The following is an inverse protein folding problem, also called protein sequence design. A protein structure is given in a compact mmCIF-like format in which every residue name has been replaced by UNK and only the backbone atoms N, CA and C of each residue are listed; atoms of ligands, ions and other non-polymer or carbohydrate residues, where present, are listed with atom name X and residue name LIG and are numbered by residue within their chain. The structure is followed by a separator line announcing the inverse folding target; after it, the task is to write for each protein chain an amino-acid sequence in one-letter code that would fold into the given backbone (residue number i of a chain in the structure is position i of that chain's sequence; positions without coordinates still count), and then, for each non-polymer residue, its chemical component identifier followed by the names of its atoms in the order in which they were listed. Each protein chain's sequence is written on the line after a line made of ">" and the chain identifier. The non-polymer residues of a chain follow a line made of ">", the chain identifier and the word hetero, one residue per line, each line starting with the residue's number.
data_IF_974962262388
#
_entry.id   IF_974962262388
#
_cell.length_a   1.000
_cell.length_b   1.000
_cell.length_c   1.000
_cell.angle_alpha   90.00
_cell.angle_beta   90.00
_cell.angle_gamma   90.00
#
_symmetry.space_group_name_H-M   'P 1'
#
loop_
_entity.id
_entity.type
_entity.pdbx_description
1 polymer ?
#
# COMPACT_ATOMS: atom_id res chain seq x y z
N UNK A 1 23.49 -13.06 -1.22
CA UNK A 1 22.69 -13.23 -0.19
C UNK A 1 22.08 -11.61 0.15
N UNK A 2 22.88 -11.04 -0.09
CA UNK A 2 21.90 -8.87 0.39
C UNK A 2 21.15 -9.12 -0.59
N UNK A 3 21.57 -9.32 -2.11
CA UNK A 3 21.17 -8.66 -3.07
C UNK A 3 19.36 -9.64 -3.04
N UNK A 4 19.38 -10.88 -2.94
CA UNK A 4 18.28 -12.09 -2.83
C UNK A 4 17.06 -11.38 -1.87
N UNK A 5 17.51 -10.58 -0.84
CA UNK A 5 16.62 -10.08 0.00
C UNK A 5 15.25 -9.03 -1.07
N UNK A 6 16.23 -8.55 -1.82
CA UNK A 6 15.46 -7.65 -1.92
C UNK A 6 14.07 -8.15 -3.57
N UNK A 7 14.51 -9.67 -3.67
CA UNK A 7 13.84 -9.95 -4.87
C UNK A 7 12.81 -10.39 -3.77
N UNK A 8 13.09 -10.97 -2.95
CA UNK A 8 11.82 -11.62 -1.77
C UNK A 8 10.86 -10.51 -0.83
N UNK A 9 11.25 -9.32 -1.08
CA UNK A 9 10.31 -8.33 -1.43
C UNK A 9 9.75 -7.83 -2.16
N UNK A 10 10.32 -7.59 -3.48
CA UNK A 10 9.77 -7.29 -4.60
C UNK A 10 8.35 -9.12 -4.54
N UNK A 11 8.65 -10.29 -4.62
CA UNK A 11 7.61 -11.25 -4.35
C UNK A 11 6.38 -10.39 -3.09
N UNK A 12 6.88 -10.44 -2.28
CA UNK A 12 5.99 -10.15 -1.33
C UNK A 12 4.68 -9.14 -1.33
N UNK A 13 5.68 -8.07 -2.07
CA UNK A 13 4.61 -7.10 -2.36
C UNK A 13 3.76 -7.07 -3.83
N UNK A 14 4.86 -7.88 -4.86
CA UNK A 14 3.52 -8.44 -6.25
C UNK A 14 2.59 -8.62 -6.03
N UNK A 15 1.97 -9.74 -4.67
CA UNK A 15 0.44 -9.85 -4.17
C UNK A 15 -0.40 -9.02 -4.19
N UNK A 16 -0.04 -8.15 -3.46
CA UNK A 16 -0.36 -6.60 -3.26
C UNK A 16 -1.28 -5.86 -4.45
N UNK A 17 -0.29 -6.19 -4.89
CA UNK A 17 -0.60 -4.94 -6.56
C UNK A 17 -1.06 -5.52 -7.73
N UNK A 18 -0.96 -7.39 -7.50
CA UNK A 18 -0.79 -8.25 -9.01
C UNK A 18 -2.92 -8.05 -8.64
N UNK A 19 -3.42 -8.19 -7.26
CA UNK A 19 -4.85 -7.96 -6.95
C UNK A 19 -5.39 -6.76 -7.07
N UNK A 20 -4.83 -5.63 -7.21
CA UNK A 20 -5.35 -4.34 -7.74
C UNK A 20 -6.50 -4.42 -9.05
N UNK A 21 -6.04 -5.04 -10.26
CA UNK A 21 -7.27 -4.90 -11.13
C UNK A 21 -8.14 -6.03 -10.74
N UNK A 22 -7.55 -7.09 -10.02
CA UNK A 22 -8.59 -8.12 -10.43
C UNK A 22 -9.76 -8.87 -9.22
N UNK A 23 -9.52 -8.23 -8.02
CA UNK A 23 -10.22 -8.47 -7.01
C UNK A 23 -11.69 -8.34 -6.96
N UNK A 24 -12.20 -7.01 -6.88
CA UNK A 24 -13.25 -5.95 -7.29
C UNK A 24 -14.15 -6.53 -8.73
N UNK A 25 -13.49 -7.08 -9.93
CA UNK A 25 -14.38 -7.83 -11.21
C UNK A 25 -14.55 -8.98 -10.27
N UNK A 26 -13.64 -9.95 -9.33
CA UNK A 26 -13.69 -11.40 -9.55
C UNK A 26 -14.85 -11.63 -8.06
N UNK A 27 -14.87 -10.74 -7.11
CA UNK A 27 -16.11 -10.01 -6.61
C UNK A 27 -17.64 -9.91 -7.13
N UNK A 28 -17.48 -9.40 -8.14
CA UNK A 28 -18.84 -8.63 -9.52
C UNK A 28 -19.25 -10.08 -9.90
N UNK A 29 -18.17 -11.30 -10.42
CA UNK A 29 -18.27 -11.92 -11.26
C UNK A 29 -18.75 -13.52 -9.99
N UNK A 30 -18.14 -13.57 -8.89
CA UNK A 30 -19.13 -14.16 -7.67
C UNK A 30 -20.94 -13.58 -7.50
N UNK A 31 -21.03 -12.60 -8.21
CA UNK A 31 -22.44 -12.07 -7.73
C UNK A 31 -22.61 -10.69 -6.44
N UNK A 32 -21.15 -10.25 -6.32
CA UNK A 32 -21.45 -9.15 -5.23
C UNK A 32 -22.16 -7.97 -6.03
N UNK A 33 -22.40 -7.43 -4.88
CA UNK A 33 -23.06 -5.87 -5.25
C UNK A 33 -21.83 -4.82 -5.45
N UNK A 34 -21.68 -3.66 -5.94
CA UNK A 34 -20.51 -3.18 -5.83
C UNK A 34 -20.31 -2.91 -4.24
N UNK A 35 -21.31 -2.32 -3.45
CA UNK A 35 -21.23 -2.11 -1.89
C UNK A 35 -20.30 -3.68 -1.45
N UNK A 36 -20.97 -4.93 -1.78
CA UNK A 36 -20.29 -5.85 -1.25
C UNK A 36 -18.68 -6.24 -1.58
N UNK A 37 -18.45 -6.15 -2.99
CA UNK A 37 -17.06 -6.44 -3.52
C UNK A 37 -15.79 -4.94 -2.90
N UNK A 38 -16.76 -4.07 -2.30
CA UNK A 38 -16.04 -3.02 -1.73
C UNK A 38 -15.52 -3.25 -0.03
N UNK A 39 -16.59 -4.14 0.35
CA UNK A 39 -16.13 -4.66 1.83
C UNK A 39 -14.88 -6.01 1.48
N UNK A 40 -15.26 -6.84 0.43
CA UNK A 40 -14.27 -7.84 0.10
C UNK A 40 -12.76 -7.10 -0.05
N UNK A 41 -12.73 -5.75 -0.44
CA UNK A 41 -11.38 -5.49 -1.15
C UNK A 41 -10.74 -4.46 0.60
N UNK A 42 -11.67 -4.20 1.27
CA UNK A 42 -11.57 -3.57 2.67
C UNK A 42 -11.20 -4.86 3.76
N UNK A 43 -11.76 -5.78 3.64
CA UNK A 43 -11.44 -7.09 4.68
C UNK A 43 -10.22 -7.15 4.39
N UNK A 44 -9.14 -7.33 3.73
CA UNK A 44 -7.50 -7.60 3.79
C UNK A 44 -7.29 -6.49 4.48
N UNK A 45 -7.40 -4.85 4.15
CA UNK A 45 -7.15 -4.05 4.67
C UNK A 45 -7.09 -3.98 6.47
N UNK A 46 -8.06 -4.16 6.65
CA UNK A 46 -8.36 -4.43 8.12
C UNK A 46 -7.34 -5.40 9.29
N UNK A 47 -7.76 -6.69 8.58
CA UNK A 47 -6.78 -7.53 8.90
C UNK A 47 -5.14 -7.59 8.81
N UNK A 48 -5.07 -6.72 7.85
CA UNK A 48 -3.33 -6.49 8.05
C UNK A 48 -2.84 -5.74 8.56
N UNK A 49 -3.37 -4.36 9.20
CA UNK A 49 -3.26 -4.14 10.39
C UNK A 49 -3.30 -4.73 11.69
N UNK A 50 -3.83 -5.55 11.93
CA UNK A 50 -3.29 -6.74 13.33
C UNK A 50 -2.21 -7.83 12.33
N UNK A 51 -2.22 -8.00 11.26
CA UNK A 51 -1.49 -9.01 11.36
C UNK A 51 0.62 -7.87 11.35
N UNK A 52 0.33 -6.92 11.04
CA UNK A 52 1.55 -6.06 10.99
C UNK A 52 1.79 -5.94 11.96
N UNK A 53 0.95 -5.86 13.38
CA UNK A 53 0.87 -5.67 14.87
C UNK A 53 1.81 -6.91 15.50
N UNK A 54 1.37 -8.07 14.91
CA UNK A 54 1.47 -9.28 15.22
C UNK A 54 2.80 -9.63 14.58
N UNK A 55 2.77 -9.22 13.24
CA UNK A 55 3.66 -9.90 12.75
C UNK A 55 5.07 -9.27 13.79
N UNK A 56 5.16 -7.72 13.36
CA UNK A 56 6.39 -7.13 14.53
C UNK A 56 6.50 -8.14 15.87
N UNK A 57 5.40 -8.04 17.03
CA UNK A 57 5.86 -9.14 18.08
C UNK A 57 6.35 -10.40 17.77
N UNK A 58 5.89 -10.97 16.79
CA UNK A 58 6.23 -12.49 16.58
C UNK A 58 7.75 -12.41 16.01
N UNK A 59 7.90 -11.71 14.95
CA UNK A 59 9.53 -11.35 14.77
C UNK A 59 10.61 -10.53 15.13
N UNK A 60 9.92 -10.07 16.38
CA UNK A 60 10.93 -10.06 17.53
C UNK A 60 11.00 -10.98 18.77
N UNK A 61 10.18 -11.97 19.00
CA UNK A 61 10.21 -12.34 19.81
C UNK A 61 10.53 -14.41 18.79
N UNK A 62 10.37 -14.76 18.03
CA UNK A 62 10.54 -15.79 17.64
C UNK A 62 11.61 -16.12 16.33
N UNK A 63 12.06 -14.69 15.99
CA UNK A 63 13.37 -14.67 14.48
C UNK A 63 12.42 -14.04 13.36
N UNK A 64 13.21 -13.28 12.43
CA UNK A 64 13.03 -12.58 11.52
C UNK A 64 12.58 -13.74 10.29
N UNK A 65 13.51 -14.32 10.40
CA UNK A 65 13.70 -15.77 9.81
C UNK A 65 12.51 -16.29 9.40
N UNK A 66 11.93 -16.94 10.80
CA UNK A 66 11.07 -18.07 10.83
C UNK A 66 9.48 -17.19 11.41
N UNK A 67 9.24 -16.13 11.55
CA UNK A 67 8.35 -14.86 11.14
C UNK A 67 7.59 -15.11 9.82
N UNK A 68 9.03 -14.64 8.89
CA UNK A 68 8.66 -14.54 7.17
C UNK A 68 8.45 -15.68 6.36
N UNK A 69 9.36 -17.11 6.98
CA UNK A 69 8.82 -18.43 6.39
C UNK A 69 7.24 -18.30 6.71
N UNK A 70 6.50 -18.33 7.85
CA UNK A 70 5.31 -18.56 8.70
C UNK A 70 4.81 -17.43 7.70
N UNK A 71 4.55 -16.56 7.74
CA UNK A 71 4.12 -16.23 6.77
C UNK A 71 3.77 -16.17 5.01
N UNK A 72 5.20 -16.59 4.83
CA UNK A 72 5.04 -17.41 3.23
C UNK A 72 4.51 -18.65 3.40
N UNK A 73 4.47 -19.40 4.23
CA UNK A 73 4.20 -20.69 4.13
C UNK A 73 2.14 -20.33 4.41
N UNK A 74 1.84 -19.88 5.28
CA UNK A 74 0.22 -19.32 4.77
C UNK A 74 -0.03 -18.57 3.64
N UNK A 75 0.77 -17.63 3.28
CA UNK A 75 0.42 -16.78 2.00
C UNK A 75 0.51 -17.69 1.11
N UNK A 76 1.21 -18.89 0.87
CA UNK A 76 0.72 -19.77 -0.51
C UNK A 76 -0.11 -20.34 -0.01
N UNK A 77 -0.79 -20.89 0.84
CA UNK A 77 -2.19 -21.42 1.40
C UNK A 77 -3.43 -20.61 0.86
N UNK A 78 -3.11 -19.53 1.43
CA UNK A 78 -4.07 -18.90 1.47
C UNK A 78 -4.19 -18.24 0.01
N UNK A 79 -3.25 -17.85 -1.08
CA UNK A 79 -3.45 -17.62 -2.41
C UNK A 79 -3.92 -18.81 -3.49
N UNK A 80 -3.84 -19.75 -3.13
CA UNK A 80 -4.42 -21.03 -3.53
C UNK A 80 -5.66 -21.33 -3.62
N UNK A 81 -5.76 -21.04 -2.19
CA UNK A 81 -7.61 -20.69 -2.31
C UNK A 81 -8.60 -20.20 -2.63
N UNK A 82 -7.88 -19.18 -3.39
CA UNK A 82 -9.03 -18.02 -4.52
C UNK A 82 -9.08 -19.34 -5.53
N UNK A 83 -8.23 -20.12 -6.25
CA UNK A 83 -8.36 -20.87 -6.95
C UNK A 83 -9.79 -21.62 -7.16
N UNK A 84 -10.29 -21.71 -5.82
CA UNK A 84 -11.51 -22.51 -5.73
C UNK A 84 -12.76 -22.66 -4.95
N UNK A 85 -12.70 -20.85 -5.37
CA UNK A 85 -13.47 -19.38 -4.26
C UNK A 85 -15.26 -19.84 -5.10
N UNK A 86 -16.43 -20.64 -4.31
CA UNK A 86 -17.20 -20.85 -4.76
C UNK A 86 -18.31 -19.98 -4.28
N UNK A 87 -17.89 -19.26 -3.38
CA UNK A 87 -19.02 -17.94 -3.12
C UNK A 87 -18.44 -17.11 -2.41
N UNK A 88 -19.06 -15.31 -2.57
CA UNK A 88 -18.41 -14.29 -1.95
C UNK A 88 -18.50 -14.39 -0.45
N UNK A 89 -18.73 -15.02 0.23
CA UNK A 89 -18.61 -15.16 1.71
C UNK A 89 -17.31 -16.16 1.85
N UNK A 90 -17.24 -17.02 1.12
CA UNK A 90 -15.38 -17.60 1.31
C UNK A 90 -14.51 -16.83 0.83
N UNK A 91 -14.96 -16.23 -0.24
CA UNK A 91 -14.23 -15.16 -0.67
C UNK A 91 -13.21 -13.96 0.46
N UNK A 92 -15.01 -13.58 1.15
CA UNK A 92 -14.31 -12.73 2.10
C UNK A 92 -13.55 -12.91 3.27
N UNK A 93 -13.89 -14.17 3.48
CA UNK A 93 -12.78 -15.18 4.67
C UNK A 93 -11.33 -15.00 4.14
N UNK A 94 -11.55 -16.27 3.08
CA UNK A 94 -9.62 -15.70 2.30
C UNK A 94 -9.66 -14.48 2.53
N UNK A 95 -9.75 -13.52 1.90
CA UNK A 95 -9.51 -11.75 2.47
C UNK A 95 -9.27 -11.70 3.75
N UNK A 96 -10.11 -11.76 4.90
CA UNK A 96 -9.88 -11.98 6.03
C UNK A 96 -8.47 -12.53 6.40
N UNK A 97 -7.89 -13.68 5.90
CA UNK A 97 -7.07 -14.26 6.67
C UNK A 97 -5.64 -14.41 5.64
N UNK A 98 -5.70 -13.90 4.71
CA UNK A 98 -4.89 -13.06 3.38
C UNK A 98 -4.36 -11.76 4.05
N UNK A 99 -5.25 -10.77 4.84
CA UNK A 99 -4.79 -9.59 4.94
C UNK A 99 -3.93 -9.96 5.93
N UNK A 100 -4.17 -10.67 7.22
CA UNK A 100 -3.33 -10.85 8.32
C UNK A 100 -2.13 -11.71 7.88
N UNK A 101 -2.07 -12.35 7.01
CA UNK A 101 -0.91 -13.03 6.66
C UNK A 101 0.21 -12.37 6.26
N UNK A 102 -0.30 -11.50 5.29
CA UNK A 102 0.55 -10.11 4.54
C UNK A 102 1.04 -9.27 5.24
N UNK A 103 0.19 -9.08 6.39
CA UNK A 103 0.60 -8.05 7.58
C UNK A 103 2.14 -8.68 8.43
N UNK A 104 1.62 -10.04 8.62
CA UNK A 104 2.78 -10.33 8.87
C UNK A 104 3.98 -10.79 8.65
N UNK A 105 4.02 -10.36 7.26
CA UNK A 105 5.29 -10.74 6.37
C UNK A 105 6.11 -9.34 6.47
N UNK A 106 5.14 -8.29 6.20
CA UNK A 106 6.09 -6.59 5.93
C UNK A 106 7.19 -6.11 7.20
N UNK A 107 7.20 -6.05 8.38
CA UNK A 107 7.42 -6.32 9.62
C UNK A 107 8.72 -7.17 9.83
N UNK A 108 8.38 -8.57 9.41
CA UNK A 108 9.96 -9.40 9.32
C UNK A 108 11.03 -8.70 8.33
N UNK A 109 10.25 -8.59 7.13
CA UNK A 109 11.18 -8.25 5.82
C UNK A 109 11.54 -7.35 6.11
N UNK A 110 11.03 -6.25 6.59
CA UNK A 110 11.68 -4.73 6.76
C UNK A 110 12.95 -4.96 7.95
N UNK A 111 12.78 -5.63 9.06
CA UNK A 111 13.43 -5.70 10.13
C UNK A 111 14.70 -6.76 9.66
N UNK A 112 14.32 -6.92 9.02
CA UNK A 112 15.63 -8.24 8.78
C UNK A 112 16.38 -7.77 7.58
N UNK A 113 15.77 -7.06 6.60
CA UNK A 113 16.81 -5.48 6.00
C UNK A 113 17.51 -5.16 6.48
N UNK A 114 17.05 -4.24 7.90
CA UNK A 114 18.04 -3.06 8.59
C UNK A 114 18.81 -4.01 9.78
N UNK A 115 18.51 -5.21 9.67
CA UNK A 115 19.44 -6.24 10.90
C UNK A 115 20.99 -6.71 10.11
N UNK A 116 20.58 -6.89 8.50
CA UNK A 116 21.76 -7.64 7.85
C UNK A 116 22.74 -6.55 7.04
N UNK A 117 22.22 -5.42 7.35
CA UNK A 117 22.73 -3.84 6.89
C UNK A 117 23.49 -3.17 7.83
N UNK A 118 24.96 -2.88 6.87
CA UNK A 118 25.57 -1.93 8.10
C UNK A 118 24.87 -0.86 8.55
N UNK A 119 25.61 -0.01 9.91
CA UNK A 119 24.45 0.80 10.46
C UNK A 119 24.64 2.16 9.23
N UNK A 120 25.80 2.31 9.09
CA UNK A 120 26.29 3.54 7.80
C UNK A 120 25.71 3.41 6.40
N UNK A 121 24.94 2.09 5.85
CA UNK A 121 24.29 1.75 4.81
C UNK A 121 22.69 1.21 5.17
N UNK A 122 21.95 1.62 6.18
CA UNK A 122 20.75 1.34 6.55
C UNK A 122 19.90 2.01 5.62
N UNK A 123 20.33 3.47 5.51
CA UNK A 123 19.25 4.70 4.62
C UNK A 123 19.54 3.78 3.61
N UNK A 124 21.05 3.28 2.41
CA UNK A 124 20.84 2.92 1.19
C UNK A 124 19.78 1.77 1.27
N UNK A 125 20.01 0.61 2.13
CA UNK A 125 19.08 -0.41 2.03
C UNK A 125 18.05 -0.12 2.39
N UNK A 126 17.29 0.52 2.74
CA UNK A 126 15.49 0.52 3.08
C UNK A 126 15.15 1.91 1.74
N UNK A 127 16.70 2.70 0.96
CA UNK A 127 15.70 2.80 -0.22
C UNK A 127 16.10 1.74 -1.02
N UNK A 128 16.66 0.71 -1.54
CA UNK A 128 16.27 -0.50 -1.99
C UNK A 128 15.59 -1.30 -2.16
N UNK A 129 14.82 -0.81 -0.93
CA UNK A 129 13.62 -2.06 -0.08
C UNK A 129 12.41 -0.70 -1.17
N UNK A 130 12.45 0.41 -1.02
CA UNK A 130 11.60 1.55 -1.41
C UNK A 130 11.73 0.90 -3.08
N UNK A 131 12.43 0.85 -3.92
CA UNK A 131 12.78 1.01 -5.36
C UNK A 131 11.79 -1.01 -5.32
N UNK A 132 12.30 -2.03 -4.25
CA UNK A 132 11.66 -2.99 -4.75
C UNK A 132 10.21 -2.97 -4.71
N UNK A 133 9.39 -2.22 -3.84
CA UNK A 133 8.18 -2.11 -3.70
C UNK A 133 7.57 -1.22 -5.00
N UNK A 134 8.57 -0.12 -5.50
CA UNK A 134 8.11 0.66 -6.54
C UNK A 134 8.04 -0.45 -8.12
N UNK A 135 8.54 -1.36 -7.79
CA UNK A 135 8.75 -2.27 -8.68
C UNK A 135 7.81 -3.12 -8.79
N UNK A 136 7.41 -3.59 -8.18
CA UNK A 136 6.05 -4.71 -7.65
C UNK A 136 4.67 -3.75 -8.00
N UNK A 137 4.86 -2.07 -7.54
CA UNK A 137 3.74 -1.40 -7.46
C UNK A 137 3.86 -1.16 -9.59
N UNK A 138 4.53 -1.43 -10.16
CA UNK A 138 4.76 -0.82 -11.56
C UNK A 138 4.08 -2.74 -12.13
N UNK A 139 5.10 -3.79 -12.01
CA UNK A 139 4.84 -4.69 -12.80
C UNK A 139 3.40 -5.54 -12.31
N UNK A 140 3.02 -4.75 -11.08
CA UNK A 140 1.84 -5.98 -10.20
C UNK A 140 0.57 -6.08 -10.92
N UNK A 141 0.30 -4.89 -11.07
CA UNK A 141 -1.16 -4.55 -11.60
C UNK A 141 -1.18 -4.92 -13.45
N UNK A 142 -0.12 -4.60 -14.31
CA UNK A 142 -0.03 -5.43 -15.23
C UNK A 142 -0.21 -6.76 -15.46
N UNK A 143 0.65 -7.01 -15.04
CA UNK A 143 0.90 -8.65 -14.71
C UNK A 143 -0.46 -9.27 -13.94
N UNK A 144 -0.98 -8.50 -13.42
CA UNK A 144 -2.43 -9.26 -12.69
C UNK A 144 -3.85 -9.05 -13.72
N UNK A 145 -3.99 -8.15 -14.39
CA UNK A 145 -4.61 -7.17 -15.43
C UNK A 145 -4.82 -8.18 -16.47
N UNK A 146 -3.20 -8.44 -17.18
CA UNK A 146 -2.92 -9.45 -18.05
C UNK A 146 -3.27 -10.75 -18.03
N UNK A 147 -2.79 -11.43 -16.83
CA UNK A 147 -3.02 -12.52 -16.48
C UNK A 147 -4.43 -13.09 -16.72
N UNK A 148 -5.66 -12.13 -15.95
CA UNK A 148 -7.09 -12.62 -15.67
C UNK A 148 -7.83 -12.61 -16.98
N UNK A 149 -7.44 -11.22 -17.63
CA UNK A 149 -7.88 -11.11 -19.08
C UNK A 149 -7.85 -12.19 -20.03
N UNK A 150 -6.55 -13.15 -19.94
CA UNK A 150 -5.80 -14.11 -20.78
C UNK A 150 -6.09 -15.46 -20.17
N UNK A 151 -6.43 -15.49 -19.18
CA UNK A 151 -6.74 -17.31 -18.51
C UNK A 151 -7.50 -17.10 -17.11
N UNK A 152 -7.96 -16.23 -17.02
CA UNK A 152 -9.27 -15.76 -15.52
C UNK A 152 -8.18 -15.82 -14.29
N UNK A 153 -9.40 -15.67 -13.30
CA UNK A 153 -8.74 -15.21 -11.76
C UNK A 153 -8.22 -16.76 -11.40
N UNK A 154 -8.87 -17.82 -11.68
CA UNK A 154 -8.16 -18.82 -10.76
C UNK A 154 -6.81 -19.01 -11.38
N UNK A 155 -6.28 -19.12 -12.64
CA UNK A 155 -5.29 -19.65 -13.00
C UNK A 155 -4.01 -18.31 -12.53
N UNK A 156 -5.06 -17.14 -12.79
CA UNK A 156 -3.82 -15.76 -12.06
C UNK A 156 -3.69 -16.09 -10.89
N UNK A 157 -4.09 -16.25 -10.34
CA UNK A 157 -3.77 -17.03 -8.50
C UNK A 157 -2.72 -17.80 -8.69
N UNK A 158 -3.58 -18.94 -9.34
CA UNK A 158 -2.55 -20.10 -9.12
C UNK A 158 -1.02 -19.21 -9.89
N UNK A 159 -0.83 -18.98 -10.43
CA UNK A 159 0.79 -18.38 -11.04
C UNK A 159 1.16 -16.98 -9.93
N UNK A 160 0.37 -17.05 -9.14
CA UNK A 160 1.30 -16.00 -8.07
C UNK A 160 1.42 -16.82 -6.97
N UNK A 161 0.60 -17.94 -7.11
CA UNK A 161 0.93 -18.87 -5.77
C UNK A 161 2.14 -19.88 -6.15
N UNK A 162 2.55 -19.86 -7.38
CA UNK A 162 3.59 -20.31 -7.78
C UNK A 162 5.12 -19.76 -7.52
N UNK A 163 4.50 -18.26 -7.86
CA UNK A 163 5.90 -17.04 -7.56
C UNK A 163 6.03 -17.05 -6.02
N UNK A 164 5.23 -17.07 -5.18
CA UNK A 164 5.33 -17.34 -3.92
C UNK A 164 6.04 -18.19 -3.30
N UNK A 165 5.53 -19.33 -3.68
CA UNK A 165 6.44 -20.97 -3.63
C UNK A 165 8.06 -20.65 -3.87
N UNK A 166 8.53 -20.07 -4.98
CA UNK A 166 9.64 -19.75 -5.44
C UNK A 166 10.17 -18.35 -4.50
N UNK A 167 9.51 -17.73 -4.08
CA UNK A 167 9.77 -16.37 -3.08
C UNK A 167 10.45 -17.53 -1.48
N UNK A 168 9.35 -18.27 -1.06
CA UNK A 168 9.48 -19.02 -0.22
C UNK A 168 11.27 -19.98 -0.09
N UNK A 169 10.92 -20.53 -1.05
CA UNK A 169 12.31 -21.59 -1.37
C UNK A 169 13.49 -20.29 -1.71
N UNK A 170 13.60 -19.27 -2.18
CA UNK A 170 14.85 -18.18 -1.97
C UNK A 170 14.64 -18.20 -0.52
N UNK A 171 13.59 -17.75 0.66
CA UNK A 171 13.74 -17.67 1.88
C UNK A 171 14.40 -18.46 2.70
N UNK A 172 14.12 -19.86 2.39
CA UNK A 172 14.68 -21.10 3.09
C UNK A 172 16.31 -20.78 2.39
N UNK A 173 16.47 -20.97 1.62
CA UNK A 173 18.22 -20.98 1.18
C UNK A 173 18.62 -19.91 1.51
N UNK A 174 18.48 -18.51 1.46
CA UNK A 174 18.97 -17.07 1.12
C UNK A 174 19.36 -16.95 2.51
N UNK A 175 18.03 -16.84 3.07
CA UNK A 175 17.55 -15.68 4.23
C UNK A 175 18.37 -16.80 5.91
N UNK A 176 19.52 -15.68 6.19
CA UNK A 176 19.66 -16.54 7.43
C UNK A 176 19.19 -15.48 8.76
N UNK A 177 18.93 -16.26 9.93
CA UNK A 177 18.18 -15.64 11.12
C UNK A 177 19.06 -14.55 11.29
N UNK A 178 18.57 -13.45 11.66
CA UNK A 178 19.20 -12.16 12.35
C UNK A 178 19.21 -11.98 13.67
N UNK A 179 18.02 -12.73 14.44
CA UNK A 179 18.17 -12.13 15.58
C UNK A 179 18.84 -12.62 16.68
N UNK A 180 19.80 -11.08 17.17
CA UNK A 180 20.63 -11.48 18.23
C UNK A 180 19.66 -11.02 19.66
N UNK A 181 19.54 -11.70 20.67
CA UNK A 181 19.25 -11.60 21.98
C UNK A 181 19.11 -10.23 22.75
N UNK A 182 20.58 -9.41 21.93
CA UNK A 182 20.85 -8.19 22.48
C UNK A 182 19.98 -7.14 22.18
N UNK A 183 19.13 -6.75 21.26
CA UNK A 183 18.02 -5.66 20.89
C UNK A 183 17.12 -5.69 21.29
N UNK A 184 16.68 -6.32 22.80
CA UNK A 184 15.22 -6.38 23.60
C UNK A 184 15.76 -5.16 24.57
N UNK A 185 16.83 -4.39 24.89
CA UNK A 185 17.02 -3.47 26.62
C UNK A 185 16.77 -1.96 26.02
N UNK A 186 16.08 -1.67 24.73
CA UNK A 186 15.78 -0.39 24.79
C UNK A 186 14.53 -0.37 24.37
N UNK A 187 13.67 -0.79 25.26
CA UNK A 187 12.35 -0.55 24.92
C UNK A 187 11.95 1.42 25.47
N UNK A 188 11.67 2.08 24.61
CA UNK A 188 11.51 3.68 24.84
C UNK A 188 10.51 3.68 25.78
N UNK A 189 10.04 4.46 27.20
CA UNK A 189 9.21 5.04 27.95
C UNK A 189 8.64 5.78 27.13
N UNK A 190 8.04 5.92 26.02
CA UNK A 190 7.59 7.18 25.41
C UNK A 190 6.23 6.67 24.92
N UNK A 191 5.47 7.19 25.50
CA UNK A 191 3.36 6.80 25.57
C UNK A 191 3.07 6.83 24.20
N UNK A 192 2.22 6.05 23.90
CA UNK A 192 1.52 5.88 22.69
C UNK A 192 0.68 7.46 22.39
N UNK A 193 0.19 7.77 23.50
CA UNK A 193 -0.64 8.91 23.78
C UNK A 193 0.37 10.10 23.02
N UNK A 194 1.59 9.97 23.58
CA UNK A 194 2.32 11.48 23.38
C UNK A 194 2.92 11.19 21.34
N UNK A 195 2.94 10.12 20.87
CA UNK A 195 3.30 10.29 19.60
C UNK A 195 1.84 10.28 18.76
N UNK A 196 0.50 10.03 19.35
CA UNK A 196 -0.79 10.85 18.52
C UNK A 196 -1.12 12.01 18.65
N UNK A 197 -0.60 12.53 19.66
CA UNK A 197 -1.16 13.78 19.92
C UNK A 197 0.37 14.91 19.53
N UNK A 198 1.17 14.57 19.20
CA UNK A 198 2.42 15.58 18.32
C UNK A 198 2.31 15.75 17.02
N UNK A 199 1.89 17.14 17.09
CA UNK A 199 1.19 17.87 15.77
C UNK A 199 1.67 17.46 14.62
N UNK A 200 3.03 17.44 14.37
CA UNK A 200 3.78 17.17 12.96
C UNK A 200 3.58 15.61 12.95
N UNK A 201 3.47 14.27 13.97
CA UNK A 201 3.23 13.39 13.32
C UNK A 201 1.65 13.03 12.78
N UNK A 202 0.73 14.35 13.53
CA UNK A 202 -0.80 13.36 13.12
C UNK A 202 -0.59 14.51 11.67
N UNK A 203 0.13 15.01 11.02
CA UNK A 203 -0.21 15.75 10.11
C UNK A 203 -0.02 14.22 9.32
N UNK A 204 1.76 13.74 9.32
CA UNK A 204 1.87 12.73 8.42
C UNK A 204 0.73 11.49 8.57
N UNK A 205 0.09 11.26 9.76
CA UNK A 205 -1.11 10.68 10.19
C UNK A 205 -2.13 10.69 9.09
N UNK A 206 -2.71 11.75 9.00
CA UNK A 206 -3.58 12.35 8.18
C UNK A 206 -3.01 12.29 7.25
N UNK A 207 -2.27 12.42 6.43
CA UNK A 207 -2.06 12.51 4.83
C UNK A 207 -1.65 10.94 4.51
N UNK A 208 -1.26 10.00 5.20
CA UNK A 208 -1.27 8.60 4.80
C UNK A 208 -2.68 8.54 4.93
N UNK A 209 -3.52 8.46 5.95
CA UNK A 209 -4.88 8.58 5.81
C UNK A 209 -5.73 8.58 4.53
N UNK A 210 -5.50 10.41 4.44
CA UNK A 210 -5.83 11.13 2.67
C UNK A 210 -5.57 10.29 1.52
N UNK A 211 -4.20 10.10 1.86
CA UNK A 211 -3.51 9.22 0.12
C UNK A 211 -3.86 7.78 -0.02
N UNK A 212 -3.95 6.80 1.33
CA UNK A 212 -4.99 5.96 1.10
C UNK A 212 -5.80 5.62 1.11
N UNK A 213 -7.06 6.57 0.87
CA UNK A 213 -8.19 6.52 1.03
C UNK A 213 -8.73 6.64 -0.07
N UNK A 214 -7.72 8.10 -1.16
CA UNK A 214 -7.84 7.69 -2.67
C UNK A 214 -7.37 6.55 -3.23
N UNK A 215 -6.26 5.52 -2.97
CA UNK A 215 -5.80 4.67 -3.13
C UNK A 215 -6.97 3.48 -2.70
N UNK A 216 -7.70 3.14 -1.85
CA UNK A 216 -8.44 2.40 -1.55
C UNK A 216 -9.20 2.48 -2.42
N UNK A 217 -10.05 3.98 -2.72
CA UNK A 217 -10.84 3.90 -4.11
C UNK A 217 -10.80 3.68 -4.90
N UNK A 218 -9.56 4.03 -5.63
CA UNK A 218 -8.89 3.52 -6.74
C UNK A 218 -8.54 2.50 -7.52
N UNK A 219 -8.50 1.49 -6.13
CA UNK A 219 -7.81 -0.15 -6.19
C UNK A 219 -9.72 -0.39 -6.26
N UNK A 220 -10.58 -0.24 -5.82
CA UNK A 220 -12.09 -0.25 -6.07
C UNK A 220 -12.53 -0.48 -7.70
N UNK A 221 -12.87 1.25 -7.07
CA UNK A 221 -13.73 1.78 -8.77
C UNK A 221 -13.18 1.87 -10.14
N UNK A 222 -11.65 1.93 -9.79
CA UNK A 222 -11.00 1.60 -11.23
C UNK A 222 -11.33 0.29 -12.24
N UNK A 223 -11.41 -0.50 -11.83
CA UNK A 223 -12.18 -1.88 -12.33
C UNK A 223 -13.07 -1.56 -12.68
N UNK A 224 -14.15 -1.34 -12.00
CA UNK A 224 -15.44 -1.02 -12.00
C UNK A 224 -15.80 -0.07 -13.26
N UNK A 225 -15.06 1.43 -13.35
CA UNK A 225 -15.17 2.48 -14.12
C UNK A 225 -14.67 1.72 -15.60
N UNK A 226 -13.25 1.32 -15.96
CA UNK A 226 -13.32 0.18 -17.26
C UNK A 226 -13.73 -0.48 -18.10
N UNK A 227 -14.19 -1.46 -16.50
CA UNK A 227 -15.92 -2.55 -17.29
C UNK A 227 -16.88 -1.81 -17.73
N UNK A 228 -17.34 -0.49 -17.13
CA UNK A 228 -18.46 0.22 -17.87
C UNK A 228 -18.16 1.10 -19.10
N UNK A 229 -16.64 0.67 -19.50
CA UNK A 229 -16.30 1.73 -20.60
C UNK A 229 -16.22 0.10 -21.84
N UNK A 230 -16.54 -1.14 -21.52
CA UNK A 230 -16.43 -2.02 -22.48
C UNK A 230 -15.17 -2.65 -22.44
N UNK A 231 -13.90 -2.15 -21.32
CA UNK A 231 -12.39 -2.23 -21.47
C UNK A 231 -12.20 -3.62 -20.47
N UNK A 232 -11.45 -4.40 -20.51
CA UNK A 232 -11.08 -5.64 -19.71
C UNK A 232 -10.04 -5.28 -18.71
N UNK A 233 -9.73 -6.01 -17.96
CA UNK A 233 -8.74 -5.88 -16.45
C UNK A 233 -7.39 -5.71 -17.09
N UNK A 234 -6.91 -6.06 -18.51
CA UNK A 234 -6.04 -5.67 -18.79
C UNK A 234 -5.49 -4.06 -18.99
N UNK A 235 -6.53 -3.41 -19.32
CA UNK A 235 -6.20 -2.09 -19.40
C UNK A 235 -6.28 -1.64 -18.08
N UNK A 236 -7.28 -2.06 -17.05
CA UNK A 236 -7.12 -1.53 -15.53
C UNK A 236 -5.91 -1.93 -14.56
N UNK A 237 -5.22 -2.83 -14.99
CA UNK A 237 -4.02 -3.06 -14.76
C UNK A 237 -2.56 -1.98 -15.18
N UNK A 238 -2.35 -1.94 -16.77
CA UNK A 238 -2.05 -1.06 -17.25
C UNK A 238 -2.40 0.21 -16.74
N UNK A 239 -3.81 0.85 -16.50
CA UNK A 239 -3.60 2.09 -15.63
C UNK A 239 -3.11 2.04 -14.68
N UNK A 240 -3.31 1.32 -13.58
CA UNK A 240 -2.72 1.12 -12.44
C UNK A 240 -1.51 1.41 -12.25
N UNK A 241 -0.59 0.48 -13.55
CA UNK A 241 1.08 0.88 -13.70
C UNK A 241 1.25 2.20 -13.67
N UNK A 242 0.80 2.86 -15.03
CA UNK A 242 0.98 4.03 -15.04
C UNK A 242 1.42 5.53 -13.67
N UNK A 243 0.66 5.01 -13.02
CA UNK A 243 0.60 6.30 -11.59
C UNK A 243 1.63 5.62 -10.97
N UNK A 244 2.59 4.30 -11.29
CA UNK A 244 3.50 3.56 -10.52
C UNK A 244 4.70 4.10 -11.36
N UNK A 245 4.74 3.93 -12.74
CA UNK A 245 6.11 4.38 -13.33
C UNK A 245 5.62 6.34 -13.23
N UNK A 246 5.03 7.31 -13.17
CA UNK A 246 5.36 7.97 -13.03
C UNK A 246 5.69 8.80 -11.42
N UNK A 247 5.45 8.06 -10.62
CA UNK A 247 5.60 8.01 -9.46
C UNK A 247 7.31 7.69 -9.71
N UNK A 248 7.82 6.63 -10.04
CA UNK A 248 9.20 6.35 -10.37
C UNK A 248 9.82 7.33 -11.16
N UNK A 249 9.44 8.30 -11.72
CA UNK A 249 9.85 8.64 -13.16
C UNK A 249 10.36 10.83 -12.17
N UNK A 250 9.06 10.80 -11.41
CA UNK A 250 9.09 11.74 -10.21
C UNK A 250 10.38 11.66 -9.04
N UNK A 251 10.81 10.58 -8.93
CA UNK A 251 11.53 10.38 -7.99
C UNK A 251 12.78 10.01 -8.73
N UNK A 252 13.07 9.40 -9.46
CA UNK A 252 14.22 9.64 -10.77
C UNK A 252 14.83 11.29 -11.07
N UNK A 253 14.10 11.80 -11.24
CA UNK A 253 13.96 13.09 -12.58
C UNK A 253 15.07 13.81 -11.50
N UNK A 254 15.42 15.48 -11.99
CA UNK A 254 15.92 16.66 -11.07
C UNK A 254 14.70 17.29 -10.55
N UNK A 255 13.13 16.83 -10.59
CA UNK A 255 12.23 17.12 -9.29
C UNK A 255 12.82 16.69 -7.99
N UNK A 256 12.95 15.68 -7.83
CA UNK A 256 13.52 15.04 -6.35
C UNK A 256 14.31 16.30 -5.51
N UNK A 257 14.75 16.98 -6.23
CA UNK A 257 15.53 18.35 -5.61
C UNK A 257 14.60 19.08 -4.77
N UNK A 258 13.05 19.12 -5.34
CA UNK A 258 12.20 20.08 -4.46
C UNK A 258 11.96 19.49 -3.14
N UNK A 259 11.94 18.11 -2.74
CA UNK A 259 12.04 17.96 -1.37
C UNK A 259 12.99 18.16 -0.32
N UNK A 260 14.29 18.72 -1.01
CA UNK A 260 15.34 19.76 -0.06
C UNK A 260 14.79 21.22 -0.04
N UNK A 261 14.26 21.87 -1.07
CA UNK A 261 13.60 23.03 -1.06
C UNK A 261 12.43 23.82 -0.85
N UNK A 262 11.49 22.71 -1.03
CA UNK A 262 9.92 22.61 -0.57
C UNK A 262 9.89 22.56 0.85
N UNK A 263 9.06 23.22 1.46
CA UNK A 263 8.64 22.28 2.88
C UNK A 263 7.77 21.36 2.66
N UNK A 264 7.67 20.23 3.45
CA UNK A 264 7.20 19.39 3.48
C UNK A 264 5.85 19.29 3.53
N UNK A 265 4.89 19.84 3.81
CA UNK A 265 3.49 20.20 4.53
C UNK A 265 3.19 21.06 3.16
N UNK A 266 4.26 21.90 2.85
CA UNK A 266 3.77 22.58 0.77
C UNK A 266 3.49 21.04 -0.34
N UNK A 267 4.27 20.22 0.03
CA UNK A 267 4.47 19.08 -1.16
C UNK A 267 3.18 18.30 -0.79
N UNK A 268 2.77 17.89 0.76
CA UNK A 268 1.48 17.55 0.59
C UNK A 268 0.52 18.03 0.26
N UNK A 269 0.16 19.37 0.48
CA UNK A 269 -0.65 19.88 0.07
C UNK A 269 -1.09 20.26 -1.26
N UNK A 270 -0.22 20.07 -2.31
CA UNK A 270 -0.09 20.49 -3.53
C UNK A 270 -0.05 18.79 -4.00
N UNK A 271 0.40 17.72 -3.78
CA UNK A 271 0.09 16.45 -3.86
C UNK A 271 -1.76 15.91 -4.08
N UNK A 272 -1.80 16.28 -2.60
CA UNK A 272 -3.72 16.23 -2.35
C UNK A 272 -4.70 16.65 -3.14
N UNK A 273 -4.22 18.00 -3.43
CA UNK A 273 -4.66 18.69 -4.47
C UNK A 273 -4.61 18.22 -6.03
N UNK A 274 -3.72 18.10 -6.15
CA UNK A 274 -2.92 16.96 -7.92
C UNK A 274 -4.19 15.70 -7.69
N UNK A 275 -3.80 14.70 -6.65
CA UNK A 275 -4.54 13.87 -6.64
C UNK A 275 -6.18 13.85 -6.75
N UNK A 276 -6.95 15.12 -6.16
CA UNK A 276 -8.21 15.08 -5.87
C UNK A 276 -8.73 15.56 -7.26
N UNK A 277 -8.35 16.70 -8.44
CA UNK A 277 -8.00 16.82 -9.38
C UNK A 277 -8.04 15.18 -10.47
N UNK A 278 -7.15 14.36 -10.06
CA UNK A 278 -6.82 13.48 -11.23
C UNK A 278 -8.03 12.16 -10.87
N UNK A 279 -8.76 12.51 -9.44
CA UNK A 279 -10.22 12.00 -9.29
C UNK A 279 -10.98 12.55 -10.34
N UNK A 280 -10.97 13.49 -9.99
CA UNK A 280 -12.29 14.05 -10.94
C UNK A 280 -11.93 14.09 -12.32
N UNK A 281 -11.11 14.08 -13.02
CA UNK A 281 -10.33 13.60 -14.51
C UNK A 281 -10.83 12.37 -14.55
N UNK A 282 -10.31 11.00 -13.79
CA UNK A 282 -11.14 9.88 -13.79
C UNK A 282 -12.55 9.54 -13.91
N UNK A 283 -13.15 10.43 -12.85
CA UNK A 283 -14.35 10.38 -13.28
C UNK A 283 -15.43 10.68 -14.48
N UNK A 284 -14.82 11.85 -15.02
CA UNK A 284 -15.27 12.36 -16.21
C UNK A 284 -14.53 11.81 -17.53
N UNK A 285 -13.45 10.88 -17.20
CA UNK A 285 -13.15 10.30 -18.54
C UNK A 285 -14.08 9.28 -18.77
N UNK A 286 -14.02 9.41 -20.54
CA UNK A 286 -14.96 8.08 -20.62
C UNK A 286 -13.55 7.80 -22.36
N UNK A 287 -12.56 8.04 -22.37
CA UNK A 287 -11.30 7.69 -22.94
C UNK A 287 -10.28 6.89 -22.27
N UNK A 288 -9.74 5.87 -22.95
CA UNK A 288 -7.94 5.72 -22.74
C UNK A 288 -7.58 6.43 -22.23
N UNK A 289 -7.75 7.84 -23.37
CA UNK A 289 -6.09 8.78 -23.17
C UNK A 289 -6.39 9.33 -21.94
N UNK A 290 -7.48 9.91 -21.20
CA UNK A 290 -8.16 11.01 -20.46
C UNK A 290 -7.85 9.81 -19.20
N UNK A 291 -8.11 8.48 -19.23
CA UNK A 291 -7.81 7.97 -18.04
C UNK A 291 -5.87 7.18 -18.08
N UNK A 292 -5.42 7.29 -18.95
CA UNK A 292 -4.37 7.69 -19.03
C UNK A 292 -3.64 8.88 -18.08
N UNK A 293 -3.94 9.86 -18.78
CA UNK A 293 -3.24 10.67 -18.21
C UNK A 293 -3.88 11.04 -16.80
N UNK A 294 -4.90 11.02 -16.45
CA UNK A 294 -5.37 11.53 -15.29
C UNK A 294 -4.59 10.43 -14.45
N UNK A 295 -4.46 8.96 -14.50
CA UNK A 295 -3.39 8.20 -13.64
C UNK A 295 -1.85 8.70 -13.47
N UNK A 296 -1.51 9.31 -14.40
CA UNK A 296 -0.63 10.09 -14.80
C UNK A 296 0.05 11.53 -13.51
N UNK A 297 -1.31 11.53 -13.39
CA UNK A 297 -1.62 12.83 -12.94
C UNK A 297 -1.82 12.78 -11.52
N UNK A 298 -2.55 11.66 -11.00
CA UNK A 298 -2.37 10.86 -9.83
C UNK A 298 -0.82 10.70 -9.43
N UNK A 299 -0.08 10.11 -10.20
CA UNK A 299 0.93 9.12 -9.53
C UNK A 299 2.39 10.57 -9.27
N UNK A 300 1.65 11.45 -9.98
CA UNK A 300 3.05 12.83 -9.85
C UNK A 300 2.24 13.52 -7.94
N UNK A 301 1.21 13.34 -8.03
CA UNK A 301 0.59 13.42 -6.77
C UNK A 301 0.92 12.82 -5.71
N UNK A 302 0.83 11.60 -5.76
CA UNK A 302 1.40 10.47 -4.75
C UNK A 302 2.86 10.63 -4.80
N UNK A 303 3.26 10.88 -5.47
CA UNK A 303 4.91 11.03 -5.52
C UNK A 303 5.43 12.21 -4.44
N UNK A 304 4.67 12.87 -4.75
CA UNK A 304 4.83 14.26 -3.96
C UNK A 304 4.54 14.21 -2.33
N UNK A 305 3.28 13.48 -2.19
CA UNK A 305 2.57 13.25 -0.64
C UNK A 305 3.66 11.87 0.24
N UNK A 306 3.85 11.07 -0.66
CA UNK A 306 4.41 9.20 -0.20
C UNK A 306 5.71 9.84 0.48
N UNK A 307 6.90 10.27 -0.12
CA UNK A 307 7.86 10.47 0.52
C UNK A 307 7.81 11.82 1.87
N UNK A 308 6.99 12.85 1.48
CA UNK A 308 6.41 14.33 2.50
C UNK A 308 6.19 13.45 4.15
N UNK A 309 5.18 12.64 3.66
CA UNK A 309 4.57 11.95 4.93
C UNK A 309 5.60 10.81 5.91
N UNK A 310 6.42 10.19 5.20
CA UNK A 310 7.77 9.91 5.75
C UNK A 310 8.69 10.26 6.56
N UNK A 311 8.95 11.18 5.60
CA UNK A 311 9.95 12.65 5.98
C UNK A 311 9.77 12.97 7.21
N UNK A 312 8.20 13.68 7.40
CA UNK A 312 7.82 14.03 8.87
C UNK A 312 7.99 12.47 9.64
N UNK A 313 7.67 11.48 9.83
CA UNK A 313 8.19 10.44 10.90
C UNK A 313 9.24 10.48 11.36
N UNK A 314 10.27 10.48 9.68
CA UNK A 314 11.96 10.35 10.45
C UNK A 314 12.35 11.56 11.23
N UNK A 315 12.17 12.58 10.98
CA UNK A 315 12.03 13.83 11.02
C UNK A 315 11.53 14.39 12.76
N UNK A 316 10.61 13.95 13.18
CA UNK A 316 10.26 14.19 14.39
C UNK A 316 9.93 13.01 15.49
N UNK A 317 10.36 12.34 14.79
CA UNK A 317 10.72 10.73 16.07
C UNK A 317 12.25 10.65 16.12
N UNK A 318 12.90 10.45 17.26
CA UNK A 318 14.04 9.58 18.00
C UNK A 318 14.10 8.47 17.42
N UNK A 319 15.55 7.58 17.09
CA UNK A 319 15.45 6.33 17.08
C UNK A 319 14.23 4.99 17.51
N UNK A 320 14.20 5.60 18.90
CA UNK A 320 13.93 4.35 19.68
C UNK A 320 12.34 4.79 19.95
N UNK A 321 11.53 5.96 19.10
CA UNK A 321 9.97 6.41 19.18
C UNK A 321 9.61 5.99 17.74
N UNK A 322 10.71 5.79 16.72
CA UNK A 322 10.20 4.98 15.33
C UNK A 322 9.77 4.50 14.62
N UNK A 323 9.73 3.26 15.82
CA UNK A 323 9.07 1.91 15.54
C UNK A 323 8.02 2.07 16.06
N UNK A 324 7.10 2.56 17.16
CA UNK A 324 5.89 3.04 17.53
C UNK A 324 5.31 4.07 16.48
N UNK A 325 5.84 5.25 16.38
CA UNK A 325 5.46 5.66 15.19
C UNK A 325 5.04 5.53 13.96
N UNK A 326 5.50 5.04 13.81
CA UNK A 326 5.02 3.82 12.11
C UNK A 326 4.34 2.55 12.54
N UNK A 327 4.22 2.20 13.23
CA UNK A 327 3.12 1.25 13.96
C UNK A 327 1.28 2.15 13.29
N UNK A 328 1.78 3.47 14.44
CA UNK A 328 0.88 4.49 14.41
C UNK A 328 0.58 4.60 13.13
N UNK A 329 1.64 5.29 11.86
CA UNK A 329 1.61 5.60 11.02
C UNK A 329 0.75 4.31 9.91
N UNK A 330 1.16 3.28 10.02
CA UNK A 330 0.57 1.96 8.70
C UNK A 330 -0.83 1.95 9.30
N UNK A 331 -1.35 2.17 10.93
CA UNK A 331 -2.64 1.91 11.47
C UNK A 331 -3.64 2.86 10.44
N UNK A 332 -3.16 3.75 10.45
CA UNK A 332 -4.31 5.03 9.32
C UNK A 332 -4.05 4.88 8.36
N UNK A 333 -2.72 4.69 7.72
CA UNK A 333 -2.71 3.71 6.32
C UNK A 333 -3.47 3.14 5.99
N UNK A 334 -3.58 2.13 6.33
CA UNK A 334 -4.66 1.23 6.28
C UNK A 334 -6.07 1.40 6.64
N UNK A 335 -6.27 2.37 7.48
CA UNK A 335 -7.90 2.32 7.57
C UNK A 335 -8.23 3.48 6.40
N UNK A 336 -7.18 4.26 5.78
CA UNK A 336 -7.52 5.17 4.49
C UNK A 336 -7.75 4.19 3.57
N UNK A 337 -7.07 2.91 3.32
CA UNK A 337 -7.66 2.30 2.19
C UNK A 337 -9.27 1.33 2.97
N UNK A 338 -9.19 1.61 3.77
CA UNK A 338 -11.03 0.51 4.01
C UNK A 338 -11.83 1.74 3.76
N UNK A 339 -11.40 3.06 5.11
CA UNK A 339 -12.57 4.23 4.51
C UNK A 339 -12.92 4.23 3.12
N UNK A 340 -11.50 4.19 1.84
CA UNK A 340 -11.29 4.79 0.70
C UNK A 340 -12.33 4.05 -0.32
N UNK A 341 -11.92 2.44 -0.22
CA UNK A 341 -13.02 1.74 -1.08
C UNK A 341 -14.36 1.50 -0.17
N UNK A 342 -14.42 1.15 0.96
CA UNK A 342 -16.03 1.04 1.36
C UNK A 342 -16.78 2.55 0.72
N UNK A 343 -16.27 3.33 1.53
CA UNK A 343 -17.00 4.79 0.71
C UNK A 343 -17.32 4.83 -1.10
N UNK A 344 -16.05 4.43 -1.39
CA UNK A 344 -15.99 4.10 -2.82
C UNK A 344 -17.25 3.43 -3.53
N UNK A 345 -17.24 1.79 -2.70
CA UNK A 345 -18.27 0.89 -2.69
C UNK A 345 -20.01 1.62 -2.62
N UNK A 346 -20.13 1.98 -1.82
CA UNK A 346 -21.37 2.80 -1.16
C UNK A 346 -22.16 4.25 -2.28
N UNK A 347 -20.90 5.33 -2.46
CA UNK A 347 -21.03 5.90 -3.56
C UNK A 347 -21.48 5.64 -5.14
N UNK A 348 -20.85 4.42 -5.29
CA UNK A 348 -20.98 3.77 -6.96
C UNK A 348 -22.13 3.53 -6.80
N UNK A 349 -22.59 2.52 -5.89
CA UNK A 349 -23.76 1.53 -5.55
C UNK A 349 -25.40 2.79 -5.63
N UNK A 350 -25.21 3.69 -4.83
CA UNK A 350 -26.17 4.84 -4.76
C UNK A 350 -26.30 5.84 -5.63
N UNK A 351 -25.08 6.19 -6.37
CA UNK A 351 -25.04 7.26 -6.80
C UNK A 351 -24.27 7.33 -8.35
N UNK A 352 -23.41 6.51 -8.81
CA UNK A 352 -22.52 6.45 -9.55
C UNK A 352 -21.39 7.03 -9.93
N UNK A 353 -20.74 7.35 -8.57
CA UNK A 353 -20.19 8.76 -8.13
C UNK A 353 -19.07 8.58 -7.56
N UNK A 354 -18.34 7.18 -7.85
CA UNK A 354 -17.15 6.69 -6.56
C UNK A 354 -15.79 8.10 -6.74
N UNK A 355 -15.35 8.00 -7.60
CA UNK A 355 -14.15 9.64 -7.80
C UNK A 355 -14.59 10.56 -7.98
N UNK A 356 -15.58 11.50 -7.96
CA UNK A 356 -15.98 12.56 -7.56
C UNK A 356 -16.16 13.17 -6.02
N UNK A 357 -17.32 11.87 -5.16
CA UNK A 357 -16.98 12.13 -3.30
C UNK A 357 -16.16 11.51 -3.23
N UNK A 358 -14.87 10.68 -3.71
CA UNK A 358 -13.71 10.67 -2.92
C UNK A 358 -12.81 12.02 -3.19
N UNK A 359 -12.92 12.33 -4.38
CA UNK A 359 -12.48 13.98 -4.18
C UNK A 359 -12.51 15.06 -3.82
N UNK A 360 -13.90 14.88 -2.86
CA UNK A 360 -14.61 15.71 -1.80
C UNK A 360 -14.03 15.60 -0.52
N UNK A 361 -14.04 13.74 -0.19
CA UNK A 361 -13.44 13.27 0.84
C UNK A 361 -11.98 13.94 1.01
N UNK A 362 -11.06 14.09 0.30
CA UNK A 362 -9.98 14.47 -0.25
C UNK A 362 -10.04 16.01 0.26
N UNK A 363 -10.66 16.48 -0.14
CA UNK A 363 -10.38 18.26 -0.34
C UNK A 363 -10.68 18.70 1.23
N UNK A 364 -11.86 18.07 2.21
CA UNK A 364 -12.52 17.87 3.34
C UNK A 364 -11.19 17.44 3.94
N UNK A 365 -10.33 16.15 4.02
CA UNK A 365 -9.17 15.99 4.62
C UNK A 365 -8.11 17.00 4.18
N UNK A 366 -7.75 17.41 3.30
CA UNK A 366 -7.00 18.63 2.73
C UNK A 366 -7.17 19.84 3.63
N UNK A 367 -8.30 20.54 3.95
CA UNK A 367 -8.66 21.63 4.90
C UNK A 367 -8.53 21.34 6.24
N UNK A 368 -8.74 19.82 6.55
CA UNK A 368 -8.46 19.31 8.19
C UNK A 368 -6.89 19.78 8.28
N UNK A 369 -6.09 19.26 7.51
CA UNK A 369 -5.02 19.06 7.50
C UNK A 369 -4.08 20.61 6.85
N UNK A 370 -5.17 21.62 6.55
CA UNK A 370 -4.46 22.72 6.38
C UNK A 370 -5.03 23.51 7.98
N UNK A 371 -5.51 23.57 8.71
CA UNK A 371 -6.02 23.51 9.75
C UNK A 371 -4.69 23.58 11.02
N UNK A 372 -4.45 22.04 10.81
CA UNK A 372 -3.90 21.49 11.91
C UNK A 372 -2.31 21.92 11.38
N UNK A 373 -1.74 22.38 10.08
CA UNK A 373 -0.55 22.58 9.85
C UNK A 373 -0.38 24.07 10.25
N UNK A 374 -1.34 24.86 10.52
CA UNK A 374 -1.59 26.58 11.23
C UNK A 374 -0.06 26.56 12.25
N UNK A 375 0.70 27.20 12.23
CA UNK A 375 1.72 27.43 13.60
C UNK A 375 3.00 26.73 13.91
N UNK A 376 2.91 25.66 13.08
CA UNK A 376 3.89 24.81 12.72
C UNK A 376 5.09 25.04 11.71
N UNK A 377 6.35 25.59 12.28
CA UNK A 377 7.72 25.95 11.53
C UNK A 377 8.01 24.43 11.35
N UNK A 378 8.32 24.25 9.82
CA UNK A 378 8.96 23.05 9.20
C UNK A 378 9.93 23.13 8.41
N UNK A 379 10.96 24.13 8.89
CA UNK A 379 11.60 24.85 7.94
C UNK A 379 12.90 25.03 9.23
N UNK A 380 12.72 24.82 10.46
CA UNK A 380 13.61 24.56 11.28
C UNK A 380 14.09 23.22 11.64
N UNK A 381 13.42 22.41 11.18
CA UNK A 381 14.09 20.86 11.55
C UNK A 381 14.39 20.10 10.35
#
# INVERSE_FOLDING_TARGET
>A
MRKLIYVIIIICFLDLFVQFPIVTPYALELGASEFMASVVVAAYSVTNILGNVLGGYFSDRFGRKRTLLLGMILQVLIISSYISTPTIGVLIGIRVVHGFTSGMITPAAFSLVQDISRREAIGKAMALTGVSIGLAAIFGPAAGGILSSMYGYANTYLVLALVYVVGLLLTIVAVKESTTVQSRREYNETKWTTLITRRPLVIAYISSLALMTSMGALSFALPIKTMSLGLDDRVTGMLLSVFGITAVIVFGSPLNNMFNRVAVNRLIKIGLVIISLAMILIHFGQGMSMLYAALGIYGIGYALVFPSMNKLIGQFTTMSERGKANGIFYAFFSVGSVVGSTLAGYFTEQFTIPFFSMAIVLIVLLVVFAVLDRGINFKEV
#
